data_IF_608329159307
#
_entry.id   IF_608329159307
#
_cell.length_a   1.000
_cell.length_b   1.000
_cell.length_c   1.000
_cell.angle_alpha   90.00
_cell.angle_beta   90.00
_cell.angle_gamma   90.00
#
_symmetry.space_group_name_H-M   'P 1'
#
loop_
_entity.id
_entity.type
_entity.pdbx_description
1 polymer ?
#
# COMPACT_ATOMS: atom_id res chain seq x y z
N UNK A 1 37.36 -9.79 -5.14
CA UNK A 1 36.54 -7.96 -5.61
C UNK A 1 35.73 -8.34 -7.09
N UNK A 2 34.41 -8.83 -6.80
CA UNK A 2 34.31 -8.67 -8.37
C UNK A 2 32.69 -8.58 -8.42
N UNK A 3 31.91 -9.28 -7.20
CA UNK A 3 30.69 -9.65 -7.10
C UNK A 3 29.83 -8.18 -6.76
N UNK A 4 30.42 -8.20 -5.44
CA UNK A 4 29.60 -6.83 -4.30
C UNK A 4 29.71 -5.53 -5.03
N UNK A 5 30.79 -5.42 -5.85
CA UNK A 5 30.33 -3.94 -6.35
C UNK A 5 29.10 -3.79 -7.75
N UNK A 6 29.33 -4.70 -8.35
CA UNK A 6 28.57 -4.88 -9.87
C UNK A 6 27.10 -4.83 -8.97
N UNK A 7 26.63 -5.54 -8.62
CA UNK A 7 25.02 -5.88 -7.60
C UNK A 7 25.04 -3.92 -6.68
N UNK A 8 25.80 -3.37 -6.53
CA UNK A 8 25.55 -2.41 -5.86
C UNK A 8 24.92 -1.21 -6.79
N UNK A 9 26.23 -1.57 -7.88
CA UNK A 9 25.61 -0.72 -9.29
C UNK A 9 24.20 -1.07 -10.00
N UNK A 10 24.27 -2.19 -10.01
CA UNK A 10 22.84 -2.65 -10.68
C UNK A 10 21.71 -2.32 -9.77
N UNK A 11 21.78 -2.51 -8.75
CA UNK A 11 20.90 -2.09 -7.48
C UNK A 11 20.89 -0.26 -7.61
N UNK A 12 21.73 0.37 -7.79
CA UNK A 12 21.12 1.69 -8.03
C UNK A 12 20.64 2.12 -8.74
N UNK A 13 20.96 1.55 -10.12
CA UNK A 13 20.53 1.58 -11.65
C UNK A 13 18.96 1.40 -11.41
N UNK A 14 18.31 -0.09 -11.08
CA UNK A 14 17.31 -0.57 -10.68
C UNK A 14 16.13 0.64 -9.92
N UNK A 15 16.63 0.98 -8.87
CA UNK A 15 16.29 2.04 -7.88
C UNK A 15 15.81 3.45 -8.53
N UNK A 16 17.12 4.03 -9.47
CA UNK A 16 16.48 5.28 -9.84
C UNK A 16 15.87 4.91 -11.23
N UNK A 17 15.94 3.89 -11.51
CA UNK A 17 15.35 3.58 -13.00
C UNK A 17 13.31 3.20 -12.32
N UNK A 18 13.55 3.15 -10.75
CA UNK A 18 12.20 2.30 -10.68
C UNK A 18 11.81 4.29 -10.40
N UNK A 19 12.06 4.42 -9.90
CA UNK A 19 12.32 6.49 -9.07
C UNK A 19 11.77 7.03 -10.61
N UNK A 20 12.12 7.30 -11.54
CA UNK A 20 12.68 7.75 -12.45
C UNK A 20 11.29 7.24 -13.92
N UNK A 21 11.11 6.00 -13.68
CA UNK A 21 10.20 5.13 -14.33
C UNK A 21 8.62 5.59 -13.53
N UNK A 22 8.49 6.09 -12.43
CA UNK A 22 7.43 6.54 -11.81
C UNK A 22 6.08 5.82 -12.21
N UNK A 23 6.43 4.80 -11.66
CA UNK A 23 4.50 4.18 -11.67
C UNK A 23 3.97 5.00 -10.71
N UNK A 24 3.29 6.22 -11.05
CA UNK A 24 2.23 7.31 -10.52
C UNK A 24 1.31 6.62 -10.16
N UNK A 25 0.96 5.36 -11.10
CA UNK A 25 -0.29 4.39 -11.06
C UNK A 25 0.06 3.28 -9.78
N UNK A 26 0.80 2.73 -10.03
CA UNK A 26 1.04 1.86 -8.69
C UNK A 26 1.31 2.56 -7.59
N UNK A 27 1.67 4.12 -6.80
CA UNK A 27 2.12 4.70 -5.79
C UNK A 27 0.69 5.11 -5.85
N UNK A 28 -0.30 5.51 -6.83
CA UNK A 28 -1.66 6.25 -6.50
C UNK A 28 -2.74 5.01 -6.55
N UNK A 29 -2.56 4.19 -7.48
CA UNK A 29 -3.13 2.56 -6.63
C UNK A 29 -2.82 2.36 -5.34
N UNK A 30 -1.94 2.32 -4.76
CA UNK A 30 -1.72 1.82 -3.44
C UNK A 30 -1.95 2.78 -2.21
N UNK A 31 -2.19 4.10 -2.77
CA UNK A 31 -3.14 5.22 -1.88
C UNK A 31 -4.36 5.17 -1.91
N UNK A 32 -4.80 5.00 -2.94
CA UNK A 32 -6.04 4.85 -3.10
C UNK A 32 -6.76 3.66 -2.31
N UNK A 33 -6.10 2.75 -2.32
CA UNK A 33 -6.51 1.17 -1.67
C UNK A 33 -6.06 1.87 -0.04
N UNK A 34 -5.44 1.86 -0.02
CA UNK A 34 -4.99 1.95 1.61
C UNK A 34 -6.08 3.04 1.94
N UNK A 35 -6.55 4.16 1.27
CA UNK A 35 -7.78 5.06 1.75
C UNK A 35 -8.82 4.22 1.98
N UNK A 36 -9.23 2.86 1.29
CA UNK A 36 -10.48 2.76 0.46
C UNK A 36 -10.13 1.79 1.77
N UNK A 37 -8.96 0.51 1.80
CA UNK A 37 -9.50 -0.16 3.26
C UNK A 37 -9.73 0.51 4.14
N UNK A 38 -9.01 1.98 4.82
CA UNK A 38 -9.60 2.13 5.91
C UNK A 38 -10.64 2.41 6.58
N UNK A 39 -11.37 3.23 5.31
CA UNK A 39 -12.59 3.85 5.13
C UNK A 39 -13.48 2.19 5.45
N UNK A 40 -13.38 1.16 4.84
CA UNK A 40 -14.42 0.27 4.37
C UNK A 40 -14.21 -0.40 6.03
N UNK A 41 -12.99 -0.11 6.59
CA UNK A 41 -12.71 -0.99 7.87
C UNK A 41 -13.79 -0.20 8.70
N UNK A 42 -13.28 0.89 9.03
CA UNK A 42 -14.31 1.64 10.14
C UNK A 42 -15.91 1.98 9.87
N UNK A 43 -16.33 1.51 8.69
CA UNK A 43 -17.71 1.13 8.47
C UNK A 43 -18.05 0.07 8.85
N UNK A 44 -17.22 -0.59 8.63
CA UNK A 44 -17.56 -2.05 8.87
C UNK A 44 -18.21 -1.98 10.13
N UNK A 45 -16.45 -1.61 11.27
CA UNK A 45 -16.23 -1.78 12.87
C UNK A 45 -18.18 -0.82 12.97
N UNK A 46 -18.43 0.04 12.67
CA UNK A 46 -19.69 0.84 12.98
C UNK A 46 -20.97 0.27 12.56
N UNK A 47 -21.12 -0.14 11.54
CA UNK A 47 -22.27 -1.29 11.06
C UNK A 47 -22.42 -2.21 12.29
N UNK A 48 -21.03 -3.06 12.32
CA UNK A 48 -21.46 -4.00 13.20
C UNK A 48 -21.65 -3.43 14.72
N UNK A 49 -21.06 -2.78 15.27
CA UNK A 49 -21.81 -1.97 16.71
C UNK A 49 -23.29 -1.85 16.65
N UNK A 50 -23.67 -1.40 15.49
CA UNK A 50 -25.16 -0.81 15.50
C UNK A 50 -26.00 -2.14 14.84
N UNK A 51 -25.58 -3.04 14.67
CA UNK A 51 -26.07 -4.02 14.83
C UNK A 51 -26.58 -5.17 15.80
N UNK A 52 -24.64 -5.24 16.77
CA UNK A 52 -24.82 -5.93 17.65
C UNK A 52 -25.54 -5.06 18.86
N UNK A 53 -26.06 -3.93 18.83
CA UNK A 53 -26.82 -2.89 19.05
C UNK A 53 -28.52 -3.48 19.47
N UNK A 54 -29.06 -3.54 18.04
CA UNK A 54 -29.86 -3.73 17.35
C UNK A 54 -30.37 -5.05 17.80
N UNK A 55 -29.68 -6.26 17.72
CA UNK A 55 -29.30 -7.51 17.92
C UNK A 55 -29.66 -8.31 19.55
N UNK A 56 -29.32 -6.88 20.50
CA UNK A 56 -29.32 -7.50 21.72
C UNK A 56 -30.53 -6.74 22.45
N UNK A 57 -31.98 -6.91 21.70
CA UNK A 57 -33.38 -7.04 22.31
C UNK A 57 -33.62 -8.43 22.73
#
# INVERSE_FOLDING_TARGET
MGDGSMDRAKGNIKEAAGDLTDDKDLQREGKVDQASGSVKDKVGDAADKVKDALRRD
#
